data_IF_658805541672
#
_entry.id   IF_658805541672
#
_cell.length_a   1.000
_cell.length_b   1.000
_cell.length_c   1.000
_cell.angle_alpha   90.00
_cell.angle_beta   90.00
_cell.angle_gamma   90.00
#
_symmetry.space_group_name_H-M   'P 1'
#
loop_
_entity.id
_entity.type
_entity.pdbx_description
1 polymer ?
#
# COMPACT_ATOMS: atom_id res chain seq x y z
N UNK A 1 1.75 -16.48 31.98
CA UNK A 1 1.42 -15.47 31.65
C UNK A 1 1.87 -14.21 32.76
N UNK A 2 2.82 -13.60 32.52
CA UNK A 2 3.72 -12.75 32.99
C UNK A 2 4.40 -12.21 32.22
N UNK A 3 4.20 -10.95 31.85
CA UNK A 3 5.62 -9.74 31.49
C UNK A 3 6.69 -9.41 32.43
N UNK A 4 7.89 -9.79 32.43
CA UNK A 4 8.64 -8.83 33.41
C UNK A 4 9.82 -8.24 32.28
N UNK A 5 8.83 -6.53 33.29
CA UNK A 5 10.18 -5.35 32.81
C UNK A 5 10.81 -5.40 33.96
N UNK A 6 12.07 -6.03 33.80
CA UNK A 6 13.60 -5.60 35.22
C UNK A 6 14.82 -5.43 34.03
N UNK A 7 14.53 -3.75 34.05
CA UNK A 7 15.80 -3.26 34.78
C UNK A 7 16.85 -4.12 35.08
N UNK A 8 18.07 -3.31 35.13
CA UNK A 8 18.33 -1.79 34.48
C UNK A 8 20.06 -2.31 34.59
N UNK A 9 21.26 -1.20 33.62
CA UNK A 9 22.55 -1.11 33.85
C UNK A 9 23.49 -2.04 32.68
N UNK A 10 24.32 -1.87 32.06
CA UNK A 10 24.79 -0.67 31.35
C UNK A 10 25.95 -1.21 30.50
N UNK A 11 26.04 -0.16 29.96
CA UNK A 11 27.69 0.03 28.59
C UNK A 11 27.62 -0.78 27.78
N UNK A 12 27.05 0.02 26.58
CA UNK A 12 27.89 -0.13 25.51
C UNK A 12 27.71 -0.94 24.36
N UNK A 13 26.70 -0.69 23.59
CA UNK A 13 26.34 -1.13 22.50
C UNK A 13 25.20 0.09 21.47
N UNK A 14 25.56 0.87 21.77
CA UNK A 14 24.72 2.12 20.88
C UNK A 14 25.53 2.45 19.67
N UNK A 15 24.65 1.09 18.82
CA UNK A 15 25.93 1.17 17.45
C UNK A 15 24.67 -0.19 17.04
N UNK A 16 23.41 0.85 15.89
CA UNK A 16 23.38 -0.25 14.87
C UNK A 16 22.12 -1.57 15.08
N UNK A 17 21.76 -1.35 16.01
CA UNK A 17 20.02 -2.03 16.40
C UNK A 17 19.31 -1.00 15.82
N UNK A 18 18.93 -0.70 14.72
CA UNK A 18 18.60 0.32 13.71
C UNK A 18 17.24 -0.90 13.34
N UNK A 19 16.44 -0.76 14.30
CA UNK A 19 14.93 -1.57 13.72
C UNK A 19 15.09 -1.72 11.97
N UNK A 20 14.88 -2.54 11.57
CA UNK A 20 14.53 -2.62 9.80
C UNK A 20 13.06 -2.55 10.12
N UNK A 21 12.84 -1.18 10.30
CA UNK A 21 11.57 -0.54 10.08
C UNK A 21 11.72 -0.43 8.28
N UNK A 22 11.07 -1.33 7.39
CA UNK A 22 11.18 -1.10 6.04
C UNK A 22 10.44 0.07 5.73
N UNK A 23 10.79 0.98 4.51
CA UNK A 23 10.22 2.10 4.16
C UNK A 23 8.54 1.98 3.40
N UNK A 24 7.92 1.86 4.58
CA UNK A 24 6.45 1.75 4.29
C UNK A 24 5.53 3.35 4.49
N UNK A 25 6.07 4.13 3.65
CA UNK A 25 5.60 5.50 4.12
C UNK A 25 4.30 5.79 3.59
N UNK A 26 3.05 5.91 3.68
CA UNK A 26 2.30 6.44 3.11
C UNK A 26 2.50 7.91 2.04
N UNK A 27 2.36 7.39 0.66
CA UNK A 27 1.89 8.97 -0.30
C UNK A 27 1.24 9.78 0.40
N UNK A 28 1.15 11.28 -0.10
CA UNK A 28 0.43 12.82 0.52
C UNK A 28 -0.84 12.38 0.44
N UNK A 29 -1.76 11.92 -0.11
CA UNK A 29 -2.83 11.78 -0.40
C UNK A 29 -3.36 11.08 0.47
N UNK A 30 -2.70 10.13 1.28
CA UNK A 30 -2.72 9.05 2.04
C UNK A 30 -2.42 8.94 3.59
N UNK A 31 -2.11 10.11 3.87
CA UNK A 31 -1.98 10.54 5.23
C UNK A 31 -3.57 10.50 6.49
N UNK A 32 -3.25 9.56 6.89
CA UNK A 32 -4.46 9.84 8.14
C UNK A 32 -5.91 8.79 7.61
N UNK A 33 -5.46 7.94 6.06
CA UNK A 33 -6.22 6.81 5.49
C UNK A 33 -6.10 5.52 7.07
N UNK A 34 -7.15 5.12 6.87
CA UNK A 34 -6.94 3.83 7.11
C UNK A 34 -6.06 2.70 6.72
N UNK A 35 -5.62 1.95 7.76
CA UNK A 35 -4.47 0.72 7.36
C UNK A 35 -4.51 -0.75 7.59
N UNK A 36 -4.27 -1.20 6.48
CA UNK A 36 -4.58 -2.70 7.11
C UNK A 36 -3.37 -3.75 6.42
N UNK A 37 -3.16 -4.65 7.28
CA UNK A 37 -2.06 -5.52 6.63
C UNK A 37 -2.58 -6.49 6.02
N UNK A 38 -2.64 -7.26 5.03
CA UNK A 38 -3.01 -8.44 4.30
C UNK A 38 -2.29 -9.08 3.15
N UNK A 39 -2.62 -10.57 3.18
CA UNK A 39 -1.60 -11.69 2.65
C UNK A 39 -2.64 -11.90 1.49
N UNK A 40 -2.49 -11.71 0.11
CA UNK A 40 -2.60 -12.26 -1.10
C UNK A 40 -1.53 -13.01 -1.61
N UNK A 41 -2.20 -13.83 -1.81
CA UNK A 41 -1.08 -15.08 -3.31
C UNK A 41 0.20 -15.16 -2.22
N UNK A 42 0.34 -15.40 -0.88
CA UNK A 42 1.78 -15.75 -0.51
C UNK A 42 2.51 -14.07 -0.36
N UNK A 43 2.31 -13.09 -0.93
CA UNK A 43 2.64 -11.96 -0.23
C UNK A 43 2.26 -11.31 0.61
N UNK A 44 2.87 -9.96 1.26
CA UNK A 44 2.16 -9.31 2.20
C UNK A 44 2.51 -8.08 1.74
N UNK A 45 1.13 -6.99 1.79
CA UNK A 45 0.93 -5.60 1.66
C UNK A 45 0.23 -5.08 2.39
N UNK A 46 0.75 -3.81 3.03
CA UNK A 46 0.07 -2.71 3.53
C UNK A 46 -0.34 -1.63 2.69
N UNK A 47 -1.65 -1.92 3.21
CA UNK A 47 -2.82 -1.21 2.04
C UNK A 47 -2.83 -0.14 2.96
N UNK A 48 -3.33 0.98 2.43
CA UNK A 48 -4.17 2.50 2.66
C UNK A 48 -5.01 3.20 2.04
N UNK A 49 -6.29 2.93 3.17
CA UNK A 49 -7.53 3.69 2.08
C UNK A 49 -8.42 4.37 2.50
N UNK A 50 -9.01 5.07 2.01
CA UNK A 50 -10.51 5.97 2.79
C UNK A 50 -11.14 5.57 1.81
N UNK A 51 -12.80 6.84 1.53
CA UNK A 51 -14.22 5.60 0.91
C UNK A 51 -13.85 6.11 -0.58
N UNK A 52 -13.09 6.46 -1.61
CA UNK A 52 -12.49 7.48 -2.51
C UNK A 52 -11.08 6.73 -3.48
N UNK A 53 -10.04 6.48 -2.61
CA UNK A 53 -8.88 5.88 -2.63
C UNK A 53 -8.27 5.18 -2.20
N UNK A 54 -7.13 4.10 -2.79
CA UNK A 54 -6.32 3.25 -1.76
C UNK A 54 -4.89 3.44 -3.04
N UNK A 55 -4.26 2.74 -1.47
CA UNK A 55 -3.08 3.02 -2.25
C UNK A 55 -2.45 1.23 -1.28
N UNK A 56 -1.92 0.07 -2.00
CA UNK A 56 -1.32 -0.77 -1.76
C UNK A 56 0.28 -0.96 -1.94
N UNK A 57 1.23 -1.34 -0.80
CA UNK A 57 2.48 -1.49 -0.55
C UNK A 57 3.04 -2.99 -0.56
N UNK A 58 3.63 -3.13 -1.51
CA UNK A 58 3.96 -4.89 -0.99
C UNK A 58 5.50 -4.86 0.01
N UNK A 59 4.82 -5.39 1.14
CA UNK A 59 6.06 -5.30 2.07
C UNK A 59 6.61 -6.64 2.33
N UNK A 60 6.73 -7.55 1.50
CA UNK A 60 7.45 -8.92 1.24
C UNK A 60 7.92 -8.93 0.18
N UNK A 61 9.32 -9.64 0.36
CA UNK A 61 10.29 -9.89 -0.96
C UNK A 61 9.80 -10.57 -1.92
N UNK A 62 9.98 -10.30 -2.83
CA UNK A 62 9.20 -11.56 -4.46
C UNK A 62 10.74 -10.93 -5.52
N UNK A 63 10.69 -12.20 -5.87
CA UNK A 63 11.32 -11.95 -7.57
C UNK A 63 10.45 -11.88 -7.99
N UNK A 64 11.09 -10.49 -9.08
CA UNK A 64 10.54 -9.98 -9.88
C UNK A 64 9.07 -10.53 -10.54
N UNK A 65 8.06 -9.90 -9.80
CA UNK A 65 6.81 -10.80 -10.48
C UNK A 65 6.08 -10.42 -11.81
N UNK A 66 6.76 -9.52 -12.67
CA UNK A 66 6.20 -8.56 -13.54
C UNK A 66 4.92 -7.90 -13.08
N UNK A 67 4.89 -6.62 -13.68
CA UNK A 67 4.20 -5.46 -14.10
C UNK A 67 2.52 -6.11 -13.38
N UNK A 68 2.09 -7.40 -14.23
CA UNK A 68 0.46 -7.26 -14.72
C UNK A 68 0.32 -8.02 -13.43
N UNK A 69 0.83 -8.81 -12.80
CA UNK A 69 0.52 -9.87 -12.11
C UNK A 69 0.86 -9.05 -10.62
N UNK A 70 1.39 -8.29 -10.56
CA UNK A 70 2.10 -7.38 -9.23
C UNK A 70 0.80 -6.68 -9.15
N UNK A 71 0.17 -6.03 -9.97
CA UNK A 71 -1.07 -4.94 -10.38
C UNK A 71 -2.24 -5.94 -9.96
N UNK A 72 -2.18 -6.95 -10.25
CA UNK A 72 -3.43 -8.10 -10.00
C UNK A 72 -3.46 -8.40 -8.57
N UNK A 73 -2.49 -8.67 -8.03
CA UNK A 73 -2.31 -8.90 -6.19
C UNK A 73 -2.54 -7.39 -5.76
N UNK A 74 -2.19 -6.54 -6.10
CA UNK A 74 -2.39 -5.05 -5.59
C UNK A 74 -3.90 -5.03 -5.37
N UNK A 75 -4.73 -5.07 -6.90
CA UNK A 75 -5.99 -5.30 -6.49
C UNK A 75 -6.87 -5.70 -5.58
N UNK A 76 -6.94 -6.93 -5.62
CA UNK A 76 -6.84 -8.04 -4.74
C UNK A 76 -7.03 -7.82 -3.17
N UNK A 77 -5.60 -7.28 -2.75
CA UNK A 77 -5.21 -6.13 -1.34
C UNK A 77 -6.18 -5.91 -1.31
N UNK A 78 -6.06 -4.49 -2.31
CA UNK A 78 -7.10 -3.47 -2.00
C UNK A 78 -8.77 -3.67 -1.72
N UNK A 79 -9.00 -4.13 -2.63
CA UNK A 79 -10.83 -4.37 -2.40
C UNK A 79 -10.68 -5.39 -1.23
N UNK A 80 -10.25 -6.56 -0.84
CA UNK A 80 -9.80 -6.90 0.28
C UNK A 80 -10.27 -6.06 1.79
N UNK A 81 -9.40 -5.35 1.61
CA UNK A 81 -8.93 -4.76 2.47
C UNK A 81 -10.13 -3.11 3.03
N UNK A 82 -10.37 -2.57 2.00
CA UNK A 82 -11.77 -2.12 1.58
C UNK A 82 -12.66 -2.07 1.57
N UNK A 83 -13.32 -3.57 2.17
CA UNK A 83 -14.79 -3.83 1.41
C UNK A 83 -15.36 -3.04 -0.31
N UNK A 84 -14.36 -2.51 -0.73
CA UNK A 84 -14.82 -2.09 -2.04
C UNK A 84 -14.15 -2.45 -3.32
N UNK A 85 -15.46 -2.30 -4.48
CA UNK A 85 -14.66 -2.40 -5.84
C UNK A 85 -13.64 -1.85 -6.19
N UNK A 86 -12.53 -1.93 -6.39
CA UNK A 86 -11.46 -0.96 -7.48
C UNK A 86 -12.06 -0.67 -8.58
N UNK A 87 -12.20 0.56 -9.03
CA UNK A 87 -13.11 1.19 -10.18
C UNK A 87 -11.79 1.24 -11.35
N UNK A 88 -12.47 0.88 -12.36
CA UNK A 88 -12.28 0.04 -13.94
C UNK A 88 -11.35 0.95 -14.61
N UNK A 89 -10.09 1.10 -14.82
CA UNK A 89 -9.68 1.65 -15.52
C UNK A 89 -8.55 2.78 -14.32
N UNK A 90 -9.12 2.65 -13.15
CA UNK A 90 -7.71 3.43 -12.11
C UNK A 90 -6.70 2.81 -11.71
N UNK A 91 -6.46 1.57 -11.70
CA UNK A 91 -5.64 0.95 -10.86
C UNK A 91 -4.25 1.06 -12.17
N UNK A 92 -3.26 1.63 -11.04
CA UNK A 92 -1.73 1.74 -11.47
C UNK A 92 -0.53 1.69 -10.58
N UNK A 93 0.75 1.92 -11.03
CA UNK A 93 1.54 1.60 -10.05
C UNK A 93 2.86 1.48 -10.69
N UNK A 94 3.82 0.19 -10.34
CA UNK A 94 4.84 -0.63 -10.25
C UNK A 94 4.99 -1.65 -9.47
N UNK A 95 5.97 -2.69 -9.57
CA UNK A 95 5.99 -3.68 -8.78
C UNK A 95 6.24 -3.82 -7.40
N UNK A 96 6.19 -2.78 -6.55
CA UNK A 96 6.05 -2.42 -5.35
C UNK A 96 4.90 -1.96 -4.55
N UNK A 97 4.18 -0.84 -5.47
CA UNK A 97 3.35 0.10 -4.85
C UNK A 97 2.43 -0.14 -6.00
N UNK A 98 1.13 0.06 -5.94
CA UNK A 98 -0.08 0.52 -6.38
C UNK A 98 -1.15 0.93 -6.02
N UNK A 99 -2.04 1.87 -6.76
CA UNK A 99 -2.71 2.96 -6.61
C UNK A 99 -4.03 2.76 -6.96
N UNK A 100 -5.29 3.21 -6.77
CA UNK A 100 -6.79 3.20 -7.00
C UNK A 100 -7.80 3.89 -6.59
N UNK A 101 -8.51 3.99 -7.45
CA UNK A 101 -9.43 4.73 -6.89
C UNK A 101 -10.97 3.68 -6.36
N UNK A 102 -11.77 3.69 -5.24
CA UNK A 102 -12.66 2.86 -5.19
C UNK A 102 -13.95 2.86 -5.04
N UNK A 103 -15.32 2.37 -5.71
CA UNK A 103 -16.42 2.25 -5.63
C UNK A 103 -17.09 1.84 -4.49
N UNK A 104 -16.78 2.93 -3.50
CA UNK A 104 -17.58 2.48 -1.83
C UNK A 104 -18.79 3.54 -2.39
N UNK A 105 -19.81 2.44 -1.40
CA UNK A 105 -21.12 3.50 -1.12
C UNK A 105 -20.73 4.71 0.19
N UNK A 106 -21.39 5.46 -0.24
CA UNK A 106 -21.53 7.51 -0.15
C UNK A 106 -19.86 7.70 -0.79
N UNK A 107 -19.17 6.73 -1.93
CA UNK A 107 -17.58 7.86 -2.06
C UNK A 107 -18.27 9.28 -2.22
N UNK A 108 -17.49 9.68 -2.53
CA UNK A 108 -17.64 11.37 -2.82
C UNK A 108 -17.78 11.49 -4.15
N UNK A 109 -17.13 10.16 -4.99
CA UNK A 109 -17.15 10.18 -6.62
C UNK A 109 -15.37 11.25 -7.00
N UNK A 110 -15.09 9.98 -7.98
CA UNK A 110 -13.72 10.90 -8.91
C UNK A 110 -13.73 11.81 -10.06
N UNK A 111 -13.91 12.85 -10.68
CA UNK A 111 -13.99 13.08 -12.16
C UNK A 111 -12.64 12.81 -12.35
N UNK A 112 -12.38 11.89 -13.21
CA UNK A 112 -11.41 11.14 -13.84
C UNK A 112 -11.26 11.86 -15.32
N UNK A 113 -10.56 13.16 -15.22
CA UNK A 113 -10.10 13.91 -16.62
C UNK A 113 -9.26 13.10 -17.25
N UNK A 114 -8.99 13.30 -18.49
CA UNK A 114 -8.17 12.54 -19.14
C UNK A 114 -6.84 13.26 -18.82
N UNK A 115 -6.07 12.74 -17.83
CA UNK A 115 -4.45 13.33 -18.03
C UNK A 115 -3.90 13.36 -19.38
N UNK A 116 -3.71 14.43 -19.50
CA UNK A 116 -2.42 14.90 -20.36
C UNK A 116 -2.48 14.25 -22.08
N UNK A 117 -2.86 14.31 -22.81
CA UNK A 117 -2.80 13.51 -24.30
C UNK A 117 -1.59 13.97 -24.68
N UNK A 118 -0.60 13.01 -24.77
CA UNK A 118 0.69 13.32 -25.12
C UNK A 118 0.57 12.89 -26.53
N UNK A 119 1.06 14.48 -27.10
CA UNK A 119 1.00 14.35 -29.02
C UNK A 119 2.90 14.31 -29.14
N UNK A 120 2.90 13.21 -29.60
CA UNK A 120 4.30 12.96 -29.83
C UNK A 120 4.39 13.80 -31.33
N UNK A 121 5.77 14.69 -31.56
CA UNK A 121 6.21 15.60 -31.95
C UNK A 121 6.18 14.58 -33.56
N UNK A 122 5.82 15.51 -34.40
CA UNK A 122 6.29 15.04 -36.13
C UNK A 122 7.30 14.87 -36.33
#
# INVERSE_FOLDING_TARGET
>A
MTFPRRAACAALVIGATSALAGCDTPSPPMFGADRTRVSVSGQDFTVRHDRMRAESVRTSPMADPGLRDMLLMSRAAIEAASGCPVRSGTLYGDRVMAEAFLDCPDSPGVTLRPAQIFTPPR
#
